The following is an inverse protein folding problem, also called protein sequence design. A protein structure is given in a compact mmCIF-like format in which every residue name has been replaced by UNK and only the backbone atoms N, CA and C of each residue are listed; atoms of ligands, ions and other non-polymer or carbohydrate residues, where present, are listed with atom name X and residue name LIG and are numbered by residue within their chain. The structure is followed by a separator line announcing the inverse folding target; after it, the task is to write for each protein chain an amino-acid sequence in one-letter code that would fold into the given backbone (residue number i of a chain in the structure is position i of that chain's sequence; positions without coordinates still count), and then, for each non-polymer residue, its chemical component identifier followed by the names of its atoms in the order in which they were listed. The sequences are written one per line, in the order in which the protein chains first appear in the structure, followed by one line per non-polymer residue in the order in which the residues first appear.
data_IF_119435545627
#
_entry.id   IF_119435545627
#
_cell.length_a   1.000
_cell.length_b   1.000
_cell.length_c   1.000
_cell.angle_alpha   90.00
_cell.angle_beta   90.00
_cell.angle_gamma   90.00
#
_symmetry.space_group_name_H-M   'P 1'
#
loop_
_entity.id
_entity.type
_entity.pdbx_description
1 polymer ?
#
# COMPACT_ATOMS: atom_id res chain seq x y z
N UNK A 1 16.09 -15.23 9.87
CA UNK A 1 14.50 -14.95 10.76
C UNK A 1 13.82 -13.72 9.47
N UNK A 2 12.55 -14.13 8.91
CA UNK A 2 11.73 -12.84 7.86
C UNK A 2 10.96 -12.64 9.29
N UNK A 3 10.60 -11.32 8.88
CA UNK A 3 8.97 -10.69 9.44
C UNK A 3 8.37 -10.73 8.20
N UNK A 4 7.14 -11.08 8.32
CA UNK A 4 6.00 -10.87 7.73
C UNK A 4 4.94 -10.04 8.12
N UNK A 5 4.35 -8.84 7.50
CA UNK A 5 3.57 -7.69 7.94
C UNK A 5 2.21 -7.24 7.27
N UNK A 6 1.24 -7.58 7.61
CA UNK A 6 0.07 -6.68 6.57
C UNK A 6 -0.56 -5.45 7.02
N UNK A 7 -0.04 -4.00 6.40
CA UNK A 7 -0.82 -2.91 6.72
C UNK A 7 -1.49 -2.62 5.92
N UNK A 8 -2.69 -2.44 6.79
CA UNK A 8 -3.87 -1.76 5.90
C UNK A 8 -4.15 -0.45 5.91
N UNK A 9 -3.87 0.49 4.64
CA UNK A 9 -4.08 2.08 4.91
C UNK A 9 -5.01 2.02 3.95
N UNK A 10 -5.43 3.77 4.16
CA UNK A 10 -6.25 4.65 3.93
C UNK A 10 -5.80 4.98 1.70
N UNK A 11 -6.77 4.47 1.34
CA UNK A 11 -6.23 4.88 -0.42
C UNK A 11 -5.68 6.18 -0.82
N UNK A 12 -4.79 6.48 -1.18
CA UNK A 12 -4.40 7.51 -1.90
C UNK A 12 -5.04 7.21 -3.14
N UNK A 13 -5.92 9.04 -3.82
CA UNK A 13 -6.72 8.95 -4.66
C UNK A 13 -5.81 8.94 -5.90
N UNK A 14 -6.15 8.57 -6.93
CA UNK A 14 -5.61 9.19 -8.35
C UNK A 14 -5.57 10.24 -8.52
N UNK A 15 -4.03 10.70 -9.22
CA UNK A 15 -3.89 12.20 -9.33
C UNK A 15 -3.18 12.67 -8.01
N UNK A 16 -3.12 12.17 -7.22
CA UNK A 16 -1.83 12.11 -5.80
C UNK A 16 -2.81 13.01 -5.04
N UNK A 17 -1.97 13.25 -3.90
CA UNK A 17 -2.24 14.06 -2.71
C UNK A 17 -2.10 15.45 -3.08
N UNK A 18 -2.26 16.44 -1.86
CA UNK A 18 -2.39 17.86 -1.35
C UNK A 18 -0.88 17.95 -0.91
N UNK A 19 -0.37 17.01 -0.88
CA UNK A 19 1.23 17.48 -0.56
C UNK A 19 2.09 17.46 -1.83
N UNK A 20 1.97 16.77 -3.02
CA UNK A 20 2.43 16.91 -4.71
C UNK A 20 1.42 17.83 -4.98
N UNK A 21 0.73 18.51 -5.17
CA UNK A 21 -0.22 19.55 -5.77
C UNK A 21 -0.32 20.47 -4.88
N UNK A 22 -0.25 20.75 -3.39
CA UNK A 22 -0.55 22.08 -2.58
C UNK A 22 -1.92 21.95 -1.81
N UNK A 23 -2.11 22.53 -0.97
CA UNK A 23 -3.46 21.84 -0.12
C UNK A 23 -4.84 22.96 -0.59
N UNK A 24 -4.48 24.04 -2.19
CA UNK A 24 -5.25 25.08 -2.95
C UNK A 24 -5.62 24.42 -4.06
N UNK A 25 -5.20 23.41 -4.44
CA UNK A 25 -5.22 22.55 -5.75
C UNK A 25 -6.66 21.78 -6.10
N UNK A 26 -6.82 22.25 -7.17
CA UNK A 26 -8.49 21.51 -7.75
C UNK A 26 -8.55 20.32 -7.49
N UNK A 27 -7.50 19.71 -8.12
CA UNK A 27 -7.59 17.87 -7.40
C UNK A 27 -7.62 18.14 -5.62
N UNK A 28 -7.05 18.60 -5.02
CA UNK A 28 -7.24 18.23 -3.23
C UNK A 28 -8.25 18.84 -3.09
N UNK A 29 -8.97 20.12 -3.48
CA UNK A 29 -10.70 20.72 -2.80
C UNK A 29 -11.56 19.66 -3.47
N UNK A 30 -11.13 19.08 -4.90
CA UNK A 30 -12.28 17.97 -5.57
C UNK A 30 -12.39 16.67 -4.56
N UNK A 31 -10.92 16.29 -4.04
CA UNK A 31 -10.67 14.61 -3.11
C UNK A 31 -11.84 15.28 -1.73
N UNK A 32 -11.18 16.80 -1.40
CA UNK A 32 -12.22 16.97 -0.11
C UNK A 32 -13.57 17.22 0.06
N UNK A 33 -14.27 17.81 -1.66
CA UNK A 33 -15.49 17.78 -1.61
C UNK A 33 -16.23 16.44 -1.41
N UNK A 34 -15.86 15.61 -1.98
CA UNK A 34 -16.30 14.36 -2.41
C UNK A 34 -15.89 13.34 -0.95
N UNK A 35 -15.45 13.56 -0.42
CA UNK A 35 -14.94 13.06 1.06
C UNK A 35 -15.94 13.59 2.20
N UNK A 36 -16.29 14.92 2.12
CA UNK A 36 -17.06 15.90 2.40
C UNK A 36 -18.62 15.24 2.32
N UNK A 37 -18.82 14.71 0.86
CA UNK A 37 -20.90 13.86 0.46
C UNK A 37 -20.48 12.67 0.74
N UNK A 38 -19.78 12.00 1.27
CA UNK A 38 -19.56 10.68 1.64
C UNK A 38 -18.62 9.48 0.91
N UNK A 39 -18.11 9.98 0.18
CA UNK A 39 -17.29 8.85 -0.72
C UNK A 39 -16.31 8.24 0.04
N UNK A 40 -16.60 7.32 -0.30
CA UNK A 40 -15.37 5.63 0.20
C UNK A 40 -14.38 5.65 -0.67
N UNK A 41 -12.67 6.10 -0.55
CA UNK A 41 -11.98 5.60 -0.81
C UNK A 41 -11.29 4.41 -0.89
N UNK A 42 -11.97 3.61 0.05
CA UNK A 42 -11.65 2.10 0.07
C UNK A 42 -10.06 1.77 0.97
N UNK A 43 -9.23 1.21 1.21
CA UNK A 43 -8.23 0.67 1.25
C UNK A 43 -7.02 0.10 0.51
N UNK A 44 -6.01 0.22 0.57
CA UNK A 44 -4.57 -0.80 0.21
C UNK A 44 -3.78 -1.40 1.23
N UNK A 45 -3.77 -2.63 0.72
CA UNK A 45 -3.17 -3.44 1.77
C UNK A 45 -1.46 -3.76 1.51
N UNK A 46 -0.49 -2.60 2.25
CA UNK A 46 0.86 -3.01 1.91
C UNK A 46 1.23 -4.65 2.59
N UNK A 47 1.52 -5.89 1.67
CA UNK A 47 1.92 -7.13 2.45
C UNK A 47 3.78 -6.36 2.41
N UNK A 48 4.25 -6.94 3.20
CA UNK A 48 5.74 -6.28 3.36
C UNK A 48 6.27 -7.27 4.46
N UNK A 49 7.80 -7.91 3.58
CA UNK A 49 8.11 -8.97 4.24
C UNK A 49 10.04 -8.25 4.17
N UNK A 50 10.69 -8.33 5.55
CA UNK A 50 11.78 -7.70 6.05
C UNK A 50 12.06 -9.17 6.44
N UNK A 51 14.03 -9.32 5.92
CA UNK A 51 14.61 -10.29 6.35
C UNK A 51 15.54 -9.63 7.75
N UNK A 52 15.65 -10.58 8.72
CA UNK A 52 16.02 -9.87 10.18
C UNK A 52 17.62 -10.26 10.14
N UNK A 53 18.28 -10.66 8.90
CA UNK A 53 19.71 -10.69 8.95
C UNK A 53 20.31 -9.37 8.27
N UNK A 54 19.81 -9.23 6.94
CA UNK A 54 20.06 -8.38 5.68
C UNK A 54 19.59 -7.06 5.79
N UNK A 55 18.38 -6.90 6.47
CA UNK A 55 17.60 -6.19 6.33
C UNK A 55 16.97 -5.55 5.00
N UNK A 56 17.11 -6.43 4.33
CA UNK A 56 16.53 -6.43 2.69
C UNK A 56 14.84 -6.37 3.34
N UNK A 57 13.85 -5.71 2.26
CA UNK A 57 12.52 -5.57 2.48
C UNK A 57 12.11 -5.26 1.30
N UNK A 58 10.88 -6.31 0.96
CA UNK A 58 9.82 -6.31 -0.21
C UNK A 58 8.63 -5.97 0.41
N UNK A 59 8.28 -5.31 -0.83
CA UNK A 59 6.83 -4.66 -0.35
C UNK A 59 5.87 -4.45 -1.72
N UNK A 60 4.41 -4.99 -1.55
CA UNK A 60 3.18 -4.68 -2.75
C UNK A 60 1.99 -4.58 -2.25
N UNK A 61 1.99 -3.40 -2.43
CA UNK A 61 0.28 -2.35 -2.61
C UNK A 61 -0.82 -3.47 -2.99
N UNK A 62 -1.31 -4.71 -2.56
CA UNK A 62 -2.64 -5.34 -2.65
C UNK A 62 -4.22 -5.05 -2.39
N UNK A 63 -4.88 -5.86 -2.61
CA UNK A 63 -6.42 -5.33 -2.62
C UNK A 63 -6.70 -5.31 -1.67
N UNK A 64 -6.22 -6.76 -0.75
CA UNK A 64 -7.09 -7.48 0.63
C UNK A 64 -5.50 -7.80 1.27
N UNK A 65 -6.43 -8.43 2.82
CA UNK A 65 -5.08 -9.33 3.46
C UNK A 65 -5.52 -10.42 3.51
N UNK A 66 -6.11 -10.71 2.56
CA UNK A 66 -6.33 -12.51 2.65
C UNK A 66 -5.69 -13.50 2.15
N UNK A 67 -5.37 -14.63 3.25
CA UNK A 67 -4.78 -15.61 2.87
C UNK A 67 -4.05 -16.03 1.96
N UNK A 68 -4.88 -16.25 0.86
CA UNK A 68 -4.63 -16.17 -0.74
C UNK A 68 -3.85 -15.46 -1.22
N UNK A 69 -3.93 -14.04 -1.07
CA UNK A 69 -3.30 -12.86 -1.27
C UNK A 69 -2.00 -12.84 -0.43
N UNK A 70 -1.87 -13.38 0.55
CA UNK A 70 -0.58 -13.01 1.20
C UNK A 70 0.12 -14.25 1.04
N UNK A 71 -0.66 -15.52 0.62
CA UNK A 71 0.80 -16.43 0.26
C UNK A 71 1.19 -16.48 -1.53
N UNK A 72 0.24 -15.96 -2.31
CA UNK A 72 0.41 -15.36 -3.32
C UNK A 72 1.61 -14.44 -3.45
N UNK A 73 1.73 -13.15 -2.57
CA UNK A 73 2.32 -12.49 -2.01
C UNK A 73 4.04 -12.92 -1.90
N UNK A 74 3.60 -13.72 -0.74
CA UNK A 74 4.94 -14.60 -0.12
C UNK A 74 5.77 -15.37 -1.26
N UNK A 75 4.92 -15.98 -2.32
CA UNK A 75 5.96 -16.79 -2.98
C UNK A 75 6.61 -15.88 -4.22
N UNK A 76 5.71 -14.88 -4.55
CA UNK A 76 6.71 -13.75 -5.45
C UNK A 76 7.83 -12.71 -4.22
N UNK A 77 7.50 -12.34 -3.33
CA UNK A 77 8.84 -11.87 -2.26
C UNK A 77 10.16 -13.19 -2.34
N UNK A 78 9.67 -14.46 -2.06
CA UNK A 78 10.79 -15.91 -2.52
C UNK A 78 11.25 -15.55 -3.50
N UNK A 79 10.84 -15.49 -4.60
CA UNK A 79 11.63 -14.98 -5.54
C UNK A 79 12.34 -14.24 -5.88
N UNK A 80 11.86 -12.98 -5.57
CA UNK A 80 12.63 -11.72 -5.52
C UNK A 80 14.01 -11.94 -4.34
N UNK A 81 13.79 -12.47 -2.86
CA UNK A 81 15.13 -12.89 -2.16
C UNK A 81 16.07 -13.57 -3.19
N UNK A 82 15.49 -14.35 -3.51
CA UNK A 82 16.54 -15.56 -4.20
C UNK A 82 17.17 -14.58 -5.59
N UNK A 83 17.39 -14.04 -5.69
CA UNK A 83 17.55 -13.29 -6.59
C UNK A 83 18.40 -12.11 -6.08
N UNK A 84 18.46 -11.75 -4.98
CA UNK A 84 19.54 -10.49 -4.60
C UNK A 84 20.55 -10.99 -4.27
#
# INVERSE_FOLDING_TARGET
MAHLDVKKVGRIPDGDGWRIHGRDSEPAKAASLAKSAGAKRGYIYLHSIVDGFSRLAYTEPLSDEKGTTAAAFLTRAKAWFAAQ
#
